data_IF_687830130470
#
_entry.id   IF_687830130470
#
_cell.length_a   1.000
_cell.length_b   1.000
_cell.length_c   1.000
_cell.angle_alpha   90.00
_cell.angle_beta   90.00
_cell.angle_gamma   90.00
#
_symmetry.space_group_name_H-M   'P 1'
#
loop_
_entity.id
_entity.type
_entity.pdbx_description
1 polymer ?
#
# COMPACT_ATOMS: atom_id res chain seq x y z
N UNK A 1 18.35 -8.41 23.73
CA UNK A 1 16.81 -8.13 23.04
C UNK A 1 16.43 -9.58 22.34
N UNK A 2 17.65 -10.03 21.85
CA UNK A 2 17.05 -11.37 20.87
C UNK A 2 16.39 -12.66 21.66
N UNK A 3 17.19 -12.77 22.55
CA UNK A 3 16.34 -14.09 23.58
C UNK A 3 15.42 -13.54 23.98
N UNK A 4 14.89 -12.41 24.53
CA UNK A 4 13.61 -11.98 24.91
C UNK A 4 12.50 -12.29 23.85
N UNK A 5 12.64 -11.89 22.77
CA UNK A 5 11.84 -11.75 21.51
C UNK A 5 11.44 -13.19 21.34
N UNK A 6 13.06 -14.14 21.12
CA UNK A 6 12.42 -15.80 21.30
C UNK A 6 12.11 -16.46 22.10
N UNK A 7 11.78 -16.12 23.40
CA UNK A 7 11.18 -16.40 24.74
C UNK A 7 9.54 -15.75 24.59
N UNK A 8 9.26 -15.16 23.71
CA UNK A 8 7.65 -14.43 24.07
C UNK A 8 6.85 -15.08 22.93
N UNK A 9 7.26 -15.90 21.96
CA UNK A 9 6.30 -16.71 21.17
C UNK A 9 6.21 -17.97 21.12
N UNK A 10 7.33 -18.52 22.17
CA UNK A 10 7.30 -20.06 22.70
C UNK A 10 8.23 -19.80 23.92
N UNK A 11 8.05 -21.69 24.35
CA UNK A 11 9.35 -22.36 24.87
C UNK A 11 10.66 -22.55 24.08
N UNK A 12 11.57 -22.20 24.53
CA UNK A 12 13.04 -22.87 23.85
C UNK A 12 14.07 -23.11 24.98
N UNK A 13 14.69 -24.28 24.56
CA UNK A 13 16.09 -24.87 25.15
C UNK A 13 17.36 -23.57 24.90
N UNK A 14 18.02 -23.51 26.16
CA UNK A 14 19.19 -22.94 26.27
C UNK A 14 19.72 -23.51 24.61
N UNK A 15 20.24 -24.58 24.67
CA UNK A 15 20.74 -25.06 22.80
C UNK A 15 20.17 -24.60 21.45
N UNK A 16 18.56 -24.39 22.26
CA UNK A 16 17.68 -24.14 20.33
C UNK A 16 18.09 -22.59 20.20
N UNK A 17 18.09 -21.57 21.35
CA UNK A 17 18.65 -20.27 21.23
C UNK A 17 20.03 -20.25 21.23
N UNK A 18 21.12 -21.24 22.01
CA UNK A 18 22.15 -21.06 21.12
C UNK A 18 22.60 -21.03 19.66
N UNK A 19 21.86 -22.44 19.09
CA UNK A 19 22.12 -22.29 17.52
C UNK A 19 21.31 -21.13 16.96
N UNK A 20 20.36 -20.57 17.62
CA UNK A 20 19.67 -19.62 16.54
C UNK A 20 20.16 -18.50 16.44
N UNK A 21 20.59 -18.04 17.50
CA UNK A 21 21.45 -16.38 17.87
C UNK A 21 23.28 -17.07 17.53
N UNK A 22 23.42 -18.24 16.97
CA UNK A 22 24.95 -18.40 16.76
C UNK A 22 26.03 -18.01 18.21
N UNK A 23 25.46 -18.75 18.86
CA UNK A 23 26.27 -18.43 20.59
C UNK A 23 26.31 -19.74 21.51
N UNK A 24 27.01 -19.80 22.49
CA UNK A 24 27.72 -20.98 22.80
C UNK A 24 26.13 -20.58 24.13
N UNK A 25 26.06 -21.76 24.89
CA UNK A 25 24.95 -22.12 25.43
C UNK A 25 24.85 -21.56 27.15
N UNK A 26 26.55 -21.22 27.22
CA UNK A 26 26.75 -20.46 28.06
C UNK A 26 27.03 -19.50 28.14
N UNK A 27 26.64 -18.43 26.91
CA UNK A 27 25.90 -17.46 26.75
C UNK A 27 24.96 -16.75 26.84
N UNK A 28 24.06 -18.14 26.70
CA UNK A 28 22.66 -17.83 26.63
C UNK A 28 22.15 -17.58 28.27
N UNK A 29 22.70 -18.91 28.87
CA UNK A 29 22.49 -18.75 30.73
C UNK A 29 23.29 -17.63 30.93
N UNK A 30 24.35 -16.44 30.70
CA UNK A 30 24.82 -15.51 31.09
C UNK A 30 23.78 -14.44 30.75
N UNK A 31 23.43 -14.29 29.78
CA UNK A 31 22.24 -13.44 29.58
C UNK A 31 21.55 -13.58 29.96
N UNK A 32 20.69 -14.74 29.96
CA UNK A 32 19.59 -15.24 30.54
C UNK A 32 19.48 -14.44 32.30
N UNK A 33 20.53 -14.21 32.85
CA UNK A 33 20.87 -14.41 34.16
C UNK A 33 20.62 -12.61 34.27
N UNK A 34 21.57 -12.19 33.24
CA UNK A 34 21.53 -10.95 33.45
C UNK A 34 20.12 -9.95 32.90
N UNK A 35 19.20 -10.71 32.45
CA UNK A 35 17.77 -10.28 31.64
C UNK A 35 17.00 -10.46 33.10
N UNK A 36 17.53 -11.71 34.01
CA UNK A 36 16.30 -11.91 35.04
C UNK A 36 17.05 -10.50 36.22
N UNK A 37 18.27 -10.30 36.18
CA UNK A 37 19.23 -9.29 36.92
C UNK A 37 18.44 -7.98 36.86
N UNK A 38 17.76 -7.51 35.74
CA UNK A 38 17.31 -6.23 35.52
C UNK A 38 15.84 -6.63 35.42
N UNK A 39 14.82 -7.93 35.97
CA UNK A 39 13.48 -7.89 36.68
C UNK A 39 12.76 -8.34 35.34
N UNK A 40 13.34 -8.98 34.35
CA UNK A 40 12.66 -9.94 33.30
C UNK A 40 12.66 -10.97 33.75
N UNK A 41 11.23 -11.41 33.71
CA UNK A 41 10.50 -12.67 34.99
C UNK A 41 11.06 -14.20 33.94
N UNK A 42 12.01 -14.65 33.72
CA UNK A 42 12.00 -15.64 32.86
C UNK A 42 11.97 -16.99 33.95
N UNK A 43 11.17 -17.90 33.75
CA UNK A 43 10.83 -19.35 34.59
C UNK A 43 11.28 -20.54 33.24
N UNK A 44 12.05 -21.66 33.84
CA UNK A 44 11.70 -22.97 33.20
C UNK A 44 10.99 -24.29 33.57
N UNK A 45 10.74 -24.21 32.49
CA UNK A 45 9.33 -25.50 32.17
C UNK A 45 9.95 -27.07 32.12
N UNK A 46 10.09 -27.96 32.98
CA UNK A 46 10.71 -29.49 32.79
C UNK A 46 9.55 -30.07 32.01
N UNK A 47 10.46 -31.23 31.28
CA UNK A 47 9.93 -32.12 30.73
C UNK A 47 10.43 -32.02 29.51
N UNK A 48 9.58 -33.17 28.39
CA UNK A 48 10.17 -32.98 26.96
C UNK A 48 9.74 -32.04 26.19
N UNK A 49 8.67 -31.15 26.50
CA UNK A 49 8.40 -29.90 25.91
C UNK A 49 9.11 -28.61 26.54
N UNK A 50 9.69 -28.78 27.48
CA UNK A 50 10.22 -28.46 28.20
C UNK A 50 11.59 -27.16 27.86
N UNK A 51 11.90 -25.86 28.39
CA UNK A 51 13.03 -25.14 28.37
C UNK A 51 12.67 -23.85 29.25
N UNK A 52 13.20 -22.38 28.94
CA UNK A 52 12.95 -21.33 29.41
C UNK A 52 11.91 -20.88 28.88
N UNK A 53 11.03 -20.10 29.52
CA UNK A 53 9.94 -18.99 28.92
C UNK A 53 9.99 -17.49 29.85
N UNK A 54 8.86 -16.68 28.93
CA UNK A 54 8.66 -15.73 30.08
C UNK A 54 7.21 -15.87 30.45
N UNK A 55 7.10 -15.43 31.74
CA UNK A 55 5.52 -15.17 32.90
C UNK A 55 4.52 -14.85 31.73
N UNK A 56 3.51 -15.59 31.79
CA UNK A 56 2.82 -14.98 31.40
C UNK A 56 1.85 -13.96 32.12
N UNK A 57 1.42 -12.87 30.53
CA UNK A 57 0.82 -11.33 31.03
C UNK A 57 2.68 -10.35 31.28
N UNK A 58 3.74 -11.33 31.48
CA UNK A 58 4.74 -9.94 31.48
C UNK A 58 5.05 -9.17 30.25
N UNK A 59 4.46 -7.62 30.16
CA UNK A 59 4.72 -7.05 28.88
C UNK A 59 6.23 -6.67 28.70
N UNK A 60 6.90 -6.23 27.53
CA UNK A 60 8.36 -5.68 27.50
C UNK A 60 8.52 -4.53 28.43
N UNK A 61 9.99 -4.21 28.84
CA UNK A 61 9.91 -2.83 29.23
C UNK A 61 9.60 -2.11 27.91
N UNK A 62 9.71 -1.18 28.13
CA UNK A 62 9.42 0.08 27.34
C UNK A 62 10.23 0.37 26.31
N UNK A 63 10.06 0.05 25.02
CA UNK A 63 10.93 0.18 23.81
C UNK A 63 11.90 1.17 23.81
N UNK A 64 12.97 1.57 23.85
CA UNK A 64 13.85 2.51 23.88
C UNK A 64 14.18 3.10 22.05
N UNK A 65 13.65 4.22 21.95
CA UNK A 65 13.85 4.68 20.90
C UNK A 65 14.70 5.99 21.21
N UNK A 66 15.73 5.53 20.04
CA UNK A 66 16.81 6.61 19.80
C UNK A 66 16.24 7.95 18.72
N UNK A 67 17.04 9.29 18.51
CA UNK A 67 16.29 10.23 18.30
C UNK A 67 15.50 9.85 16.88
N UNK A 68 16.04 9.39 15.87
CA UNK A 68 15.48 8.87 14.61
C UNK A 68 14.60 7.94 14.35
N UNK A 69 14.45 7.21 15.16
CA UNK A 69 13.96 6.11 15.51
C UNK A 69 11.95 6.88 15.87
N UNK A 70 12.43 7.14 17.10
CA UNK A 70 11.77 8.35 17.23
C UNK A 70 10.94 9.09 16.32
N UNK A 71 11.20 9.72 15.51
CA UNK A 71 10.99 10.20 14.55
C UNK A 71 10.56 10.34 13.62
N UNK A 72 10.76 8.92 12.87
CA UNK A 72 10.51 7.91 12.22
C UNK A 72 8.93 7.29 11.98
N UNK A 73 8.82 6.75 13.45
CA UNK A 73 7.47 6.80 13.82
C UNK A 73 7.03 7.72 13.94
N UNK A 74 6.93 8.44 14.32
CA UNK A 74 5.66 9.61 14.82
C UNK A 74 5.84 10.36 13.29
N UNK A 75 6.59 10.37 12.77
CA UNK A 75 5.87 10.87 11.10
C UNK A 75 5.21 9.93 10.39
N UNK A 76 5.59 8.77 10.52
CA UNK A 76 4.58 7.79 9.84
C UNK A 76 3.03 7.25 10.53
N UNK A 77 3.29 7.79 12.24
CA UNK A 77 2.10 7.86 12.51
C UNK A 77 1.57 9.20 12.02
N UNK A 78 1.94 10.08 11.77
CA UNK A 78 1.58 11.68 11.57
C UNK A 78 0.52 11.77 10.08
N UNK A 79 1.47 10.79 9.57
CA UNK A 79 1.10 10.67 8.05
C UNK A 79 -0.18 10.28 7.92
N UNK A 80 -0.97 9.04 9.21
CA UNK A 80 -1.86 8.39 9.08
C UNK A 80 -2.87 9.49 9.20
N UNK A 81 -2.90 10.40 10.09
CA UNK A 81 -3.63 11.51 10.52
C UNK A 81 -3.95 12.47 9.71
N UNK A 82 -3.24 12.44 8.52
CA UNK A 82 -3.97 13.42 7.39
C UNK A 82 -4.97 12.93 6.51
N UNK A 83 -4.98 11.50 6.80
CA UNK A 83 -6.34 11.00 5.50
C UNK A 83 -7.61 11.26 6.84
N UNK A 84 -8.50 11.73 5.51
CA UNK A 84 -9.65 12.22 6.26
C UNK A 84 -10.30 10.54 7.32
N UNK A 85 -10.47 9.55 6.72
CA UNK A 85 -10.76 8.67 7.38
C UNK A 85 -9.29 7.12 7.12
N UNK A 86 -9.31 6.00 7.89
CA UNK A 86 -8.68 5.17 7.90
C UNK A 86 -9.18 3.57 8.48
N UNK A 87 -9.11 2.84 7.99
CA UNK A 87 -9.64 1.54 8.49
C UNK A 87 -9.24 1.33 10.23
N UNK A 88 -8.33 2.01 10.56
CA UNK A 88 -7.81 1.99 12.66
C UNK A 88 -8.79 2.96 12.80
N UNK A 89 -9.93 3.71 12.32
CA UNK A 89 -10.99 4.85 12.92
C UNK A 89 -9.77 5.76 14.16
N UNK A 90 -10.05 5.50 15.46
CA UNK A 90 -9.55 6.36 16.51
C UNK A 90 -8.19 5.88 17.04
N UNK A 91 -8.01 4.74 16.83
CA UNK A 91 -6.86 4.37 16.63
C UNK A 91 -5.44 5.12 16.36
N UNK A 92 -5.83 5.51 15.04
CA UNK A 92 -4.79 5.93 14.76
C UNK A 92 -4.21 7.03 16.16
N UNK A 93 -4.99 7.83 16.54
CA UNK A 93 -4.82 9.04 17.26
C UNK A 93 -4.27 8.69 18.58
N UNK A 94 -4.82 7.42 19.72
CA UNK A 94 -4.60 6.73 20.20
C UNK A 94 -3.22 5.96 20.49
N UNK A 95 -2.76 5.72 19.61
CA UNK A 95 -1.46 4.87 19.11
C UNK A 95 -0.27 5.90 19.38
N UNK A 96 -0.86 7.45 18.94
CA UNK A 96 0.37 8.06 18.89
C UNK A 96 0.43 9.16 19.89
N UNK A 97 -1.14 9.31 20.66
CA UNK A 97 -0.44 9.69 22.30
C UNK A 97 -0.04 8.83 23.22
N UNK A 98 -0.19 7.30 23.13
CA UNK A 98 0.81 6.26 23.83
C UNK A 98 1.83 6.34 23.62
N UNK A 99 2.64 6.62 22.26
CA UNK A 99 4.01 6.44 21.45
C UNK A 99 4.34 7.63 22.28
N UNK A 100 3.84 8.73 22.13
CA UNK A 100 3.93 10.52 22.93
C UNK A 100 4.30 10.37 24.23
N UNK A 101 3.59 9.46 25.10
CA UNK A 101 3.58 9.12 26.44
C UNK A 101 4.48 8.45 26.84
N UNK A 102 5.24 7.68 25.88
CA UNK A 102 5.97 6.18 26.36
C UNK A 102 7.39 7.00 26.17
N UNK A 103 7.56 8.00 25.72
CA UNK A 103 8.76 8.47 25.11
C UNK A 103 9.43 9.87 26.44
N UNK A 104 10.67 9.96 26.71
CA UNK A 104 11.54 10.91 27.68
C UNK A 104 11.46 12.08 27.19
N UNK A 105 11.07 13.06 27.72
CA UNK A 105 10.68 14.93 27.91
C UNK A 105 11.63 15.51 26.77
N UNK A 106 12.64 15.03 27.37
CA UNK A 106 14.46 15.66 26.32
C UNK A 106 14.41 14.94 25.12
N UNK A 107 14.17 13.37 24.83
CA UNK A 107 13.76 12.79 23.07
C UNK A 107 12.35 13.94 22.41
N UNK A 108 11.70 14.12 23.23
CA UNK A 108 10.05 14.94 22.52
C UNK A 108 10.78 15.98 22.14
N UNK A 109 11.26 16.92 23.20
CA UNK A 109 11.86 18.39 23.16
C UNK A 109 12.71 18.61 21.91
N UNK A 110 13.31 17.41 21.62
CA UNK A 110 14.32 17.10 20.37
C UNK A 110 13.62 16.72 19.13
N UNK A 111 12.47 15.70 19.13
CA UNK A 111 11.89 15.63 18.12
C UNK A 111 10.99 16.40 17.32
N UNK A 112 9.82 17.11 18.20
CA UNK A 112 8.55 17.79 17.74
C UNK A 112 8.95 18.93 16.94
N UNK A 113 10.55 19.31 16.80
CA UNK A 113 10.75 20.68 16.30
C UNK A 113 10.74 19.88 14.63
N UNK A 114 11.55 18.90 15.09
CA UNK A 114 12.23 18.53 13.37
C UNK A 114 10.91 17.80 12.63
N UNK A 115 9.75 17.22 12.91
CA UNK A 115 8.74 17.09 12.73
C UNK A 115 7.83 18.13 11.77
N UNK A 116 8.02 18.98 12.26
CA UNK A 116 8.00 20.41 11.66
C UNK A 116 8.35 20.96 10.43
N UNK A 117 9.27 20.05 9.71
CA UNK A 117 10.38 20.03 9.02
C UNK A 117 10.14 19.15 7.89
N UNK A 118 9.30 18.09 8.07
CA UNK A 118 9.49 16.93 7.24
C UNK A 118 7.54 17.06 7.15
N UNK A 119 7.41 16.65 6.27
CA UNK A 119 5.91 16.00 5.41
C UNK A 119 5.87 15.51 4.54
N UNK A 120 4.70 14.21 4.53
CA UNK A 120 4.66 13.33 3.20
C UNK A 120 3.05 14.41 3.04
N UNK A 121 3.62 14.87 1.78
CA UNK A 121 1.93 15.77 1.02
C UNK A 121 0.88 14.80 0.67
N UNK A 122 -0.22 14.88 1.34
CA UNK A 122 -1.22 14.19 0.86
C UNK A 122 -2.37 15.29 0.69
N UNK A 123 -3.30 14.75 -0.40
CA UNK A 123 -4.47 16.39 -0.67
C UNK A 123 -5.74 15.80 -0.04
N UNK A 124 -5.44 17.20 0.77
CA UNK A 124 -6.98 16.60 1.89
C UNK A 124 -8.06 16.20 0.73
N UNK A 125 -8.61 15.41 1.17
CA UNK A 125 -10.16 14.84 0.36
C UNK A 125 -11.55 15.34 1.44
N UNK A 126 -12.65 15.95 1.58
CA UNK A 126 -13.87 15.46 2.20
C UNK A 126 -14.76 14.74 1.95
N UNK A 127 -14.22 13.25 1.39
CA UNK A 127 -15.35 12.15 0.81
C UNK A 127 -15.05 11.34 2.03
N UNK A 128 -16.06 10.63 2.35
CA UNK A 128 -16.22 9.64 3.74
C UNK A 128 -15.98 8.33 3.06
N UNK A 129 -15.86 7.39 3.99
CA UNK A 129 -15.34 5.87 3.25
C UNK A 129 -15.48 5.39 4.83
N UNK A 130 -17.05 5.23 5.29
CA UNK A 130 -17.22 4.64 6.75
C UNK A 130 -17.26 2.95 6.53
N UNK A 131 -17.30 2.29 5.16
CA UNK A 131 -17.08 0.58 4.99
C UNK A 131 -16.03 0.63 4.74
N UNK A 132 -15.24 1.00 4.93
CA UNK A 132 -13.61 1.47 4.83
C UNK A 132 -13.15 -0.04 5.82
N UNK A 133 -13.43 -0.02 7.26
CA UNK A 133 -12.88 -1.11 8.17
C UNK A 133 -13.69 -2.17 7.60
N UNK A 134 -14.65 -2.14 7.52
CA UNK A 134 -15.28 -3.71 7.35
C UNK A 134 -14.82 -4.51 5.30
N UNK A 135 -14.88 -3.45 4.72
CA UNK A 135 -13.95 -3.68 4.01
C UNK A 135 -12.57 -4.42 3.89
N UNK A 136 -11.79 -3.65 4.93
CA UNK A 136 -10.30 -4.20 5.48
C UNK A 136 -11.04 -5.72 5.80
N UNK A 137 -11.49 -6.05 6.95
CA UNK A 137 -11.66 -7.10 7.47
C UNK A 137 -12.12 -8.14 6.23
N UNK A 138 -13.03 -8.07 5.12
CA UNK A 138 -12.79 -8.82 4.22
C UNK A 138 -11.91 -8.89 3.60
N UNK A 139 -11.37 -7.93 3.08
CA UNK A 139 -9.91 -8.50 2.32
C UNK A 139 -8.98 -9.23 3.25
N UNK A 140 -9.22 -9.16 4.54
CA UNK A 140 -7.99 -10.03 4.86
C UNK A 140 -8.22 -11.25 5.23
N UNK A 141 -9.83 -11.78 5.24
CA UNK A 141 -10.12 -13.10 5.39
C UNK A 141 -10.40 -13.72 3.47
N UNK A 142 -9.87 -13.24 2.86
CA UNK A 142 -10.26 -13.49 1.81
C UNK A 142 -11.57 -13.34 1.32
N UNK A 143 -12.27 -13.09 1.39
CA UNK A 143 -13.81 -13.22 1.75
C UNK A 143 -14.82 -12.66 0.36
N UNK A 144 -15.61 -13.23 -0.56
CA UNK A 144 -16.40 -12.48 -1.35
C UNK A 144 -17.50 -11.80 -0.55
N UNK A 145 -17.78 -10.58 -1.46
CA UNK A 145 -18.39 -9.73 -0.94
C UNK A 145 -19.60 -9.27 -2.27
N UNK A 146 -20.61 -8.26 -1.69
CA UNK A 146 -21.37 -7.87 -2.45
C UNK A 146 -21.15 -6.35 -2.17
N UNK A 147 -21.33 -5.48 -3.44
CA UNK A 147 -21.23 -3.75 -3.04
C UNK A 147 -21.69 -3.13 -3.83
N UNK A 148 -22.21 -2.18 -3.51
CA UNK A 148 -23.38 -1.20 -4.06
C UNK A 148 -22.67 -0.20 -4.41
N UNK A 149 -21.63 -0.43 -5.87
CA UNK A 149 -20.92 0.83 -6.38
C UNK A 149 -21.54 1.58 -7.42
N UNK A 150 -21.50 3.28 -6.91
CA UNK A 150 -21.70 4.12 -7.69
C UNK A 150 -20.59 4.68 -8.62
N UNK A 151 -20.94 4.14 -10.03
CA UNK A 151 -20.06 4.89 -11.04
C UNK A 151 -20.25 5.94 -11.60
N UNK A 152 -19.30 6.58 -12.77
CA UNK A 152 -20.08 8.05 -12.98
C UNK A 152 -21.36 7.98 -13.87
N UNK A 153 -21.37 7.21 -14.19
CA UNK A 153 -22.63 6.51 -15.87
C UNK A 153 -23.99 5.86 -14.99
N UNK A 154 -23.80 4.69 -14.27
CA UNK A 154 -24.59 3.69 -13.24
C UNK A 154 -23.98 3.36 -11.86
N UNK A 155 -25.42 2.89 -10.83
CA UNK A 155 -25.25 2.66 -9.75
C UNK A 155 -25.55 1.24 -9.93
N UNK A 156 -24.38 0.19 -9.19
CA UNK A 156 -25.13 -1.02 -9.26
C UNK A 156 -24.43 -1.86 -8.23
N UNK A 157 -25.02 -3.01 -8.56
CA UNK A 157 -24.68 -4.54 -7.11
C UNK A 157 -23.19 -4.64 -8.21
N UNK A 158 -22.53 -5.08 -7.45
CA UNK A 158 -20.70 -5.73 -7.77
C UNK A 158 -20.55 -7.04 -7.06
N UNK A 159 -20.35 -8.23 -7.55
CA UNK A 159 -20.05 -9.46 -6.78
C UNK A 159 -18.87 -9.26 -6.91
N UNK A 160 -17.55 -9.43 -5.89
CA UNK A 160 -16.23 -9.14 -6.16
C UNK A 160 -15.48 -9.59 -4.89
N UNK A 161 -14.14 -9.95 -5.34
CA UNK A 161 -13.23 -10.64 -4.51
C UNK A 161 -12.32 -10.10 -4.21
N UNK A 162 -12.10 -8.40 -2.97
CA UNK A 162 -11.25 -7.82 -2.82
C UNK A 162 -9.72 -8.41 -2.40
N UNK A 163 -8.51 -8.17 -2.69
CA UNK A 163 -7.49 -8.79 -3.08
C UNK A 163 -6.48 -7.59 -2.08
N UNK A 164 -6.93 -5.59 -2.31
CA UNK A 164 -5.36 -5.21 -1.89
C UNK A 164 -6.47 -3.59 -1.45
N UNK A 165 -6.34 -3.17 -0.54
CA UNK A 165 -7.15 -2.21 0.02
C UNK A 165 -5.89 -1.10 0.33
N UNK A 166 -5.67 0.06 -0.23
CA UNK A 166 -4.52 1.35 -0.28
C UNK A 166 -5.27 2.58 -0.78
N UNK A 167 -4.09 3.52 -0.05
CA UNK A 167 -4.38 4.83 -0.63
C UNK A 167 -3.42 5.57 -1.36
N UNK A 168 -4.19 6.41 -2.54
CA UNK A 168 -3.19 7.23 -3.13
C UNK A 168 -4.07 8.18 -3.24
N UNK A 169 -3.41 9.45 -3.48
CA UNK A 169 -3.83 10.86 -3.86
C UNK A 169 -5.03 11.27 -2.99
N UNK A 170 -5.04 10.86 -1.48
CA UNK A 170 -6.08 11.41 -0.87
C UNK A 170 -7.55 10.27 -0.68
N UNK A 171 -7.01 9.25 -1.62
CA UNK A 171 -8.65 8.50 -2.10
C UNK A 171 -8.23 7.43 -1.31
N UNK A 172 -8.67 6.17 -0.81
CA UNK A 172 -8.60 4.94 -0.35
C UNK A 172 -9.23 3.99 -2.02
N UNK A 173 -8.88 2.67 -2.30
CA UNK A 173 -8.62 2.15 -3.26
C UNK A 173 -8.83 1.34 -2.72
N UNK A 174 -9.58 0.03 -3.66
CA UNK A 174 -9.73 -1.45 -3.55
C UNK A 174 -9.05 -2.08 -4.97
N UNK A 175 -8.19 -3.25 -4.88
CA UNK A 175 -8.11 -4.05 -6.20
C UNK A 175 -9.21 -4.72 -6.08
N UNK A 176 -9.80 -5.67 -6.91
CA UNK A 176 -10.84 -7.10 -6.20
C UNK A 176 -11.12 -7.54 -7.98
N UNK A 177 -11.36 -9.01 -7.83
CA UNK A 177 -11.58 -9.41 -8.74
C UNK A 177 -13.13 -9.43 -8.96
N UNK A 178 -13.54 -8.61 -10.03
CA UNK A 178 -15.06 -8.20 -10.47
C UNK A 178 -15.91 -9.61 -11.10
N UNK A 179 -16.89 -10.22 -10.73
CA UNK A 179 -17.74 -11.09 -11.80
C UNK A 179 -18.25 -10.66 -12.37
N UNK A 180 -18.85 -9.26 -12.22
CA UNK A 180 -19.48 -8.54 -13.28
C UNK A 180 -18.36 -8.48 -14.68
N UNK A 181 -17.59 -8.44 -14.52
CA UNK A 181 -16.49 -7.90 -15.51
C UNK A 181 -15.42 -9.14 -15.69
N UNK A 182 -15.41 -10.74 -15.27
CA UNK A 182 -14.46 -11.80 -15.26
C UNK A 182 -13.15 -10.86 -15.21
N UNK A 183 -12.82 -9.75 -14.45
CA UNK A 183 -11.47 -9.51 -14.50
C UNK A 183 -10.99 -8.72 -13.27
N UNK A 184 -9.58 -8.30 -13.28
CA UNK A 184 -9.71 -7.64 -11.82
C UNK A 184 -9.16 -6.11 -11.87
N UNK A 185 -10.22 -5.19 -11.28
CA UNK A 185 -10.33 -3.77 -11.41
C UNK A 185 -9.89 -3.04 -10.02
N UNK A 186 -9.99 -2.08 -10.11
CA UNK A 186 -9.75 -1.14 -9.20
C UNK A 186 -11.02 -0.50 -9.13
N UNK A 187 -11.08 -0.06 -7.66
CA UNK A 187 -12.77 0.71 -6.94
C UNK A 187 -12.39 1.46 -6.34
N UNK A 188 -12.57 2.95 -6.31
CA UNK A 188 -12.85 3.93 -5.09
C UNK A 188 -14.16 4.01 -4.11
N UNK A 189 -13.17 3.39 -2.84
CA UNK A 189 -13.66 3.30 -1.82
C UNK A 189 -14.40 4.45 -1.67
N UNK A 190 -14.90 5.08 -1.74
CA UNK A 190 -16.04 6.24 -1.45
C UNK A 190 -16.64 6.61 -2.12
N UNK A 191 -16.82 5.38 -3.17
CA UNK A 191 -18.72 5.48 -3.89
C UNK A 191 -18.96 4.04 -3.90
N UNK A 192 -18.54 3.50 -2.60
CA UNK A 192 -19.11 1.89 -2.25
C UNK A 192 -20.65 2.97 -0.95
N UNK A 193 -21.84 2.21 -1.42
CA UNK A 193 -22.60 3.33 -0.94
C UNK A 193 -22.97 1.89 0.30
N UNK A 194 -23.05 0.56 -0.11
CA UNK A 194 -23.44 -0.59 0.74
C UNK A 194 -22.51 -1.71 0.74
N UNK A 195 -22.41 -2.16 1.55
CA UNK A 195 -21.21 -3.20 1.42
C UNK A 195 -21.69 -4.72 2.41
N UNK A 196 -21.69 -5.97 1.51
CA UNK A 196 -22.21 -6.97 2.58
C UNK A 196 -21.18 -8.20 2.27
N UNK A 197 -21.46 -9.19 3.22
CA UNK A 197 -20.54 -10.51 3.13
C UNK A 197 -21.34 -11.12 1.41
N UNK A 198 -20.86 -11.85 0.91
CA UNK A 198 -21.77 -13.08 -0.32
C UNK A 198 -20.91 -14.03 0.04
N UNK A 199 -21.62 -15.33 -0.11
CA UNK A 199 -20.78 -16.60 -0.47
C UNK A 199 -20.38 -16.35 -1.91
N UNK A 200 -18.67 -17.29 -1.64
CA UNK A 200 -18.37 -17.99 -2.97
C UNK A 200 -18.88 -17.47 -3.83
N UNK A 201 -19.54 -17.51 -4.83
CA UNK A 201 -20.16 -18.05 -6.61
C UNK A 201 -20.09 -19.29 -6.60
N UNK A 202 -21.12 -20.01 -6.78
CA UNK A 202 -20.94 -21.37 -6.84
C UNK A 202 -20.70 -21.12 -8.59
N UNK A 203 -19.25 -21.15 -9.01
CA UNK A 203 -18.94 -21.89 -10.51
C UNK A 203 -20.56 -22.62 -11.35
N UNK A 204 -21.14 -22.24 -11.72
CA UNK A 204 -21.84 -22.85 -12.81
C UNK A 204 -20.51 -23.85 -13.78
N UNK A 205 -20.89 -25.34 -13.17
CA UNK A 205 -19.50 -26.17 -13.96
C UNK A 205 -19.64 -26.53 -15.42
N UNK A 206 -18.24 -24.80 -16.01
CA UNK A 206 -17.88 -25.03 -17.18
C UNK A 206 -16.28 -25.97 -16.60
N UNK A 207 -16.72 -26.97 -16.90
CA UNK A 207 -15.99 -28.29 -17.14
C UNK A 207 -14.47 -27.79 -17.53
N UNK A 208 -13.30 -27.85 -16.59
CA UNK A 208 -11.69 -28.19 -17.21
C UNK A 208 -11.39 -26.29 -17.49
N UNK A 209 -10.79 -26.14 -16.61
CA UNK A 209 -9.36 -26.08 -15.89
C UNK A 209 -8.44 -26.03 -14.95
N UNK A 210 -7.81 -27.29 -14.83
CA UNK A 210 -7.16 -27.22 -13.02
C UNK A 210 -6.02 -26.54 -13.08
N UNK A 211 -5.49 -26.43 -12.22
CA UNK A 211 -4.31 -25.43 -11.61
C UNK A 211 -3.61 -24.58 -12.92
N UNK A 212 -4.61 -23.50 -12.93
CA UNK A 212 -3.58 -22.18 -13.35
C UNK A 212 -2.82 -21.29 -12.44
N UNK A 213 -1.58 -21.72 -12.07
CA UNK A 213 -0.86 -21.12 -11.54
C UNK A 213 -1.07 -19.51 -12.17
N UNK A 214 -0.66 -17.99 -11.69
CA UNK A 214 -0.87 -16.88 -11.78
C UNK A 214 -0.08 -16.85 -13.31
N UNK A 215 -0.58 -17.19 -14.42
CA UNK A 215 -0.31 -16.83 -15.74
C UNK A 215 -0.61 -15.49 -15.80
N UNK A 216 0.17 -13.83 -15.60
CA UNK A 216 -0.66 -13.46 -16.50
C UNK A 216 -1.10 -13.34 -18.07
N UNK A 217 -2.46 -13.48 -17.64
CA UNK A 217 -3.49 -12.54 -19.00
C UNK A 217 -2.60 -12.25 -19.94
N UNK A 218 -2.40 -12.69 -21.14
CA UNK A 218 -1.52 -11.80 -22.16
C UNK A 218 -2.33 -10.61 -22.61
N UNK A 219 -2.24 -9.54 -21.74
CA UNK A 219 -2.52 -8.19 -21.67
C UNK A 219 -1.76 -7.84 -23.28
N UNK A 220 -2.82 -8.28 -24.11
CA UNK A 220 -2.32 -7.28 -25.50
C UNK A 220 -1.72 -6.28 -25.62
N UNK A 221 -0.72 -5.75 -25.85
CA UNK A 221 -0.12 -4.33 -25.51
C UNK A 221 0.17 -3.65 -26.51
N UNK A 222 0.13 -2.35 -27.21
CA UNK A 222 0.78 -1.96 -27.65
C UNK A 222 1.82 -1.24 -27.28
N UNK A 223 2.75 -1.06 -28.66
CA UNK A 223 4.06 -0.46 -27.73
C UNK A 223 3.84 1.46 -28.15
N UNK A 224 3.91 2.24 -27.00
CA UNK A 224 3.96 3.39 -27.34
C UNK A 224 5.73 3.86 -27.48
N UNK A 225 5.79 5.04 -28.02
CA UNK A 225 7.10 5.86 -28.18
C UNK A 225 6.59 7.33 -28.28
N UNK A 226 7.49 8.40 -27.57
CA UNK A 226 7.15 9.52 -27.65
C UNK A 226 8.34 10.43 -27.30
N UNK A 227 8.46 11.45 -27.93
CA UNK A 227 9.69 12.52 -27.62
C UNK A 227 9.01 13.41 -26.56
N UNK A 228 9.78 13.58 -25.69
CA UNK A 228 9.46 14.88 -24.19
C UNK A 228 10.12 16.25 -24.31
N UNK A 229 9.40 17.21 -23.90
CA UNK A 229 10.62 18.04 -23.62
C UNK A 229 10.70 18.17 -22.36
N UNK A 230 11.76 18.94 -21.33
CA UNK A 230 12.36 18.53 -19.89
C UNK A 230 11.02 19.12 -19.10
N UNK A 231 9.88 19.64 -19.58
CA UNK A 231 8.55 19.55 -18.53
C UNK A 231 7.72 18.95 -19.26
N UNK A 232 7.77 18.07 -19.86
CA UNK A 232 6.83 16.99 -20.23
C UNK A 232 7.22 15.65 -19.35
N UNK A 233 9.19 15.67 -19.49
CA UNK A 233 9.98 14.45 -18.76
C UNK A 233 9.59 14.62 -17.26
N UNK A 234 9.04 15.68 -16.58
CA UNK A 234 9.29 16.06 -15.02
C UNK A 234 7.52 15.73 -15.02
N UNK A 235 6.61 15.98 -16.08
CA UNK A 235 5.46 15.24 -15.83
C UNK A 235 5.50 13.86 -15.63
N UNK A 236 5.62 13.67 -16.73
CA UNK A 236 5.79 11.58 -16.96
C UNK A 236 6.38 11.23 -16.03
N UNK A 237 7.22 11.15 -15.20
CA UNK A 237 8.19 10.83 -14.33
C UNK A 237 6.99 10.50 -13.01
N UNK A 238 6.25 11.47 -12.77
CA UNK A 238 5.34 11.22 -11.67
C UNK A 238 4.35 10.24 -11.50
N UNK A 239 3.88 9.55 -12.81
CA UNK A 239 3.17 8.76 -13.69
C UNK A 239 3.49 7.97 -13.06
N UNK A 240 2.41 6.59 -12.00
CA UNK A 240 2.79 5.03 -12.13
C UNK A 240 3.29 4.45 -13.06
N UNK A 241 2.73 4.39 -14.41
CA UNK A 241 2.17 3.45 -15.59
C UNK A 241 3.52 3.65 -16.06
N UNK A 242 4.42 5.00 -16.24
CA UNK A 242 5.13 4.96 -17.44
C UNK A 242 6.31 6.19 -16.60
N UNK A 243 6.44 6.80 -15.86
CA UNK A 243 7.59 7.61 -15.01
C UNK A 243 8.81 6.80 -15.12
N UNK A 244 8.94 5.23 -14.52
CA UNK A 244 9.73 4.58 -14.65
C UNK A 244 10.65 4.38 -16.23
N UNK A 245 9.50 4.66 -17.38
CA UNK A 245 10.25 4.55 -18.37
C UNK A 245 10.51 5.61 -19.39
N UNK A 246 10.69 6.89 -18.82
CA UNK A 246 11.09 8.33 -18.83
C UNK A 246 13.13 7.88 -18.97
N UNK A 247 13.45 8.92 -20.05
CA UNK A 247 14.70 8.44 -20.62
C UNK A 247 15.64 10.05 -21.02
N UNK A 248 16.23 10.57 -20.68
CA UNK A 248 17.09 11.18 -20.71
C UNK A 248 17.88 10.49 -21.98
N UNK A 249 17.52 11.15 -23.66
CA UNK A 249 18.55 10.97 -24.50
C UNK A 249 19.57 11.91 -24.76
N UNK A 250 19.26 13.14 -25.15
CA UNK A 250 20.13 14.14 -25.64
C UNK A 250 19.99 15.48 -24.70
N UNK A 251 20.86 16.44 -25.02
CA UNK A 251 21.01 17.92 -23.60
C UNK A 251 19.24 18.34 -23.49
N UNK A 252 18.83 18.20 -24.24
CA UNK A 252 16.99 18.75 -24.32
C UNK A 252 15.97 17.50 -24.63
N UNK A 253 16.89 16.66 -25.24
CA UNK A 253 15.39 15.58 -25.69
C UNK A 253 15.65 14.09 -24.55
N UNK A 254 14.50 14.09 -23.99
CA UNK A 254 13.63 13.22 -23.63
C UNK A 254 12.60 12.04 -24.63
N UNK A 255 12.88 10.84 -24.27
CA UNK A 255 12.28 10.04 -24.85
C UNK A 255 11.37 8.87 -23.70
N UNK A 256 9.96 9.07 -23.71
CA UNK A 256 9.26 7.64 -23.11
C UNK A 256 8.86 6.47 -24.39
N UNK A 257 9.06 5.35 -23.58
CA UNK A 257 9.12 3.80 -24.28
C UNK A 257 8.35 3.36 -23.66
N UNK A 258 7.10 2.34 -23.72
CA UNK A 258 6.83 1.54 -22.71
C UNK A 258 5.94 0.75 -23.15
N UNK A 259 5.37 -0.54 -23.08
CA UNK A 259 4.12 -1.00 -23.42
C UNK A 259 2.57 -0.91 -23.07
N UNK A 260 2.05 -0.52 -23.75
CA UNK A 260 0.58 -0.02 -23.21
C UNK A 260 -0.48 -1.31 -23.16
N UNK A 261 -1.09 -1.75 -22.27
CA UNK A 261 -2.23 -2.64 -22.08
C UNK A 261 -3.49 -2.43 -23.17
N UNK A 262 -3.87 -3.28 -23.64
CA UNK A 262 -4.88 -2.82 -24.52
C UNK A 262 -6.21 -1.78 -23.18
N UNK A 263 -6.00 -2.32 -22.35
CA UNK A 263 -7.20 -2.33 -21.08
C UNK A 263 -6.54 -0.97 -20.84
N UNK A 264 -5.69 -0.38 -20.87
CA UNK A 264 -5.40 1.06 -20.14
C UNK A 264 -5.37 2.01 -21.82
N UNK A 265 -5.46 1.85 -22.78
CA UNK A 265 -5.37 3.01 -23.35
C UNK A 265 -5.77 3.98 -23.78
N UNK A 266 -7.55 4.07 -23.60
CA UNK A 266 -8.10 5.44 -22.77
C UNK A 266 -7.72 6.28 -22.00
N UNK A 267 -6.55 5.88 -21.18
CA UNK A 267 -6.01 6.36 -20.07
C UNK A 267 -4.15 7.18 -21.28
N UNK A 268 -3.73 5.88 -21.73
CA UNK A 268 -2.75 6.86 -22.49
C UNK A 268 -3.14 7.97 -23.29
N UNK A 269 -4.10 8.01 -24.26
CA UNK A 269 -4.97 9.01 -24.90
C UNK A 269 -4.84 10.01 -23.99
N UNK A 270 -5.62 10.31 -22.41
CA UNK A 270 -5.93 10.99 -22.14
C UNK A 270 -4.66 11.43 -21.46
N UNK A 271 -3.33 10.68 -21.05
CA UNK A 271 -2.11 11.17 -20.19
C UNK A 271 -1.23 11.90 -21.63
N UNK A 272 -1.12 11.46 -22.99
CA UNK A 272 -0.42 12.44 -24.07
C UNK A 272 -1.90 13.86 -23.91
N UNK A 273 -3.05 13.59 -24.22
CA UNK A 273 -3.46 14.82 -24.59
C UNK A 273 -3.04 15.72 -23.30
N UNK A 274 -3.00 15.49 -22.21
CA UNK A 274 -2.66 16.42 -21.00
C UNK A 274 -1.42 17.07 -21.06
N UNK A 275 -0.49 16.30 -21.52
CA UNK A 275 1.19 16.63 -22.23
C UNK A 275 0.97 18.26 -22.62
N UNK A 276 -0.26 17.57 -23.80
CA UNK A 276 -0.26 18.56 -24.98
C UNK A 276 0.93 18.67 -25.66
N UNK A 277 1.60 19.90 -25.65
CA UNK A 277 2.95 20.56 -27.05
C UNK A 277 4.24 20.07 -26.36
N UNK A 278 4.39 19.20 -24.93
CA UNK A 278 5.38 18.94 -24.00
C UNK A 278 5.40 17.57 -24.22
N UNK A 279 4.92 17.06 -25.38
CA UNK A 279 4.67 15.56 -25.71
C UNK A 279 4.39 15.57 -27.39
N UNK A 280 5.43 14.52 -27.74
CA UNK A 280 5.51 14.38 -29.16
C UNK A 280 5.53 12.76 -29.68
N UNK A 281 4.15 12.42 -29.10
CA UNK A 281 3.58 10.66 -29.60
C UNK A 281 4.86 10.74 -31.19
N UNK A 282 5.33 9.34 -31.07
CA UNK A 282 5.78 9.04 -32.61
C UNK A 282 5.44 8.01 -32.88
N UNK A 283 4.82 6.74 -32.16
CA UNK A 283 4.30 5.88 -32.56
C UNK A 283 3.20 5.45 -31.23
N UNK A 284 1.85 4.79 -31.44
CA UNK A 284 1.49 4.13 -32.68
C UNK A 284 0.68 5.28 -33.60
N UNK A 285 0.40 4.75 -34.68
CA UNK A 285 -0.49 6.33 -35.40
C UNK A 285 -1.99 6.03 -35.26
N UNK A 286 -2.69 5.32 -34.48
CA UNK A 286 -3.66 4.88 -34.03
C UNK A 286 -4.29 6.51 -32.67
N UNK A 287 -2.53 6.16 -31.88
CA UNK A 287 -3.10 7.51 -30.52
C UNK A 287 -2.76 8.66 -31.11
N UNK A 288 -2.14 8.92 -32.43
CA UNK A 288 -1.72 10.44 -32.70
C UNK A 288 -3.05 10.78 -33.75
N UNK A 289 -3.69 9.73 -34.01
CA UNK A 289 -4.89 10.15 -34.87
C UNK A 289 -5.99 10.48 -33.71
N UNK A 290 -6.34 10.08 -32.67
CA UNK A 290 -7.15 10.24 -31.35
C UNK A 290 -6.60 11.49 -31.09
N UNK A 291 -4.98 11.73 -30.37
CA UNK A 291 -4.80 13.02 -30.11
C UNK A 291 -5.59 14.08 -30.60
N UNK A 292 -5.04 13.66 -32.15
CA UNK A 292 -5.72 14.92 -33.66
C UNK A 292 -7.15 15.23 -33.31
N UNK A 293 -7.66 14.02 -33.17
CA UNK A 293 -9.41 14.52 -33.28
C UNK A 293 -9.79 14.91 -31.72
N UNK A 294 -8.87 14.91 -30.86
CA UNK A 294 -9.40 15.29 -29.44
C UNK A 294 -9.05 17.10 -29.76
N UNK A 295 -7.77 17.14 -30.04
CA UNK A 295 -7.57 18.52 -30.04
C UNK A 295 -8.46 19.44 -30.89
N UNK A 296 -8.48 18.21 -32.29
CA UNK A 296 -9.27 19.41 -33.32
C UNK A 296 -11.09 19.64 -32.53
N UNK A 297 -11.64 18.46 -31.74
CA UNK A 297 -13.26 19.11 -31.03
C UNK A 297 -12.50 20.26 -30.02
N UNK A 298 -11.57 20.17 -29.55
CA UNK A 298 -11.03 21.52 -28.42
C UNK A 298 -11.09 22.50 -29.14
N UNK A 299 -10.35 22.86 -30.19
CA UNK A 299 -10.02 23.78 -30.60
C UNK A 299 -11.32 24.13 -31.23
N UNK A 300 -12.20 23.65 -31.84
CA UNK A 300 -13.46 23.85 -32.69
C UNK A 300 -14.62 24.23 -31.16
N UNK A 301 -14.54 24.19 -29.69
CA UNK A 301 -15.53 24.59 -28.98
C UNK A 301 -14.59 25.74 -28.24
N UNK A 302 -13.40 26.26 -28.74
CA UNK A 302 -12.94 27.58 -27.90
C UNK A 302 -12.69 28.65 -29.17
N UNK A 303 -12.89 28.15 -30.63
CA UNK A 303 -12.69 29.49 -31.68
C UNK A 303 -13.25 30.41 -31.36
N UNK A 304 -12.75 31.35 -31.15
CA UNK A 304 -13.21 32.91 -30.77
C UNK A 304 -14.30 33.33 -31.82
N UNK A 305 -15.23 33.59 -31.22
CA UNK A 305 -16.51 34.08 -31.89
C UNK A 305 -16.28 35.33 -32.78
#
# INVERSE_FOLDING_TARGET
MAIIIALQQRSETAQSLASKLEVSTRTIFRDMQALSEIGIPLYAITGPAGGYRMMEGYQLPPLQFDTKEALTMLFALNTLTKLKDTPFKQARWTVMDKIRASLPSSLLERVEPMLKHVEMDVPIRSHETPLLEELFAYTSESSWIRVHYRSERHEQWINMQPKRVYTAHGFWYCEAYSLQHNEMRTFRVDRFNYLERSAKPEQEKSTVVESVAIEKQSDETIPIKAKLTYRGSLFAEQDHHVGQFVKHIDENEWQLKFDCPISEWEWAVSFFFTLGLDAEVIDPPELKSELFEQASQLSLRYKPK
#
